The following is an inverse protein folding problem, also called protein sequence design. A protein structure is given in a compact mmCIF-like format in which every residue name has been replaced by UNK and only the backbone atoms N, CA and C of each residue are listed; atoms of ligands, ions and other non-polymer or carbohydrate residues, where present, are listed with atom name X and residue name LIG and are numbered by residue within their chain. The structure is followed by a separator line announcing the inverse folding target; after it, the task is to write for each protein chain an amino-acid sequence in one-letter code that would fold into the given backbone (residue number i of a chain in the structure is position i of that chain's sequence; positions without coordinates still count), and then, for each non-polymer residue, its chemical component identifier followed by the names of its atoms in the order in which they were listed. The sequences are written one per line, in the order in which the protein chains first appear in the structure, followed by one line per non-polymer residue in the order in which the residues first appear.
data_IF_392427733094
#
_entry.id   IF_392427733094
#
_cell.length_a   1.000
_cell.length_b   1.000
_cell.length_c   1.000
_cell.angle_alpha   90.00
_cell.angle_beta   90.00
_cell.angle_gamma   90.00
#
_symmetry.space_group_name_H-M   'P 1'
#
loop_
_entity.id
_entity.type
_entity.pdbx_description
1 polymer ?
#
# COMPACT_ATOMS: atom_id res chain seq x y z
N UNK A 1 8.62 14.16 20.46
CA UNK A 1 9.37 13.00 19.09
C UNK A 1 8.39 13.84 17.60
N UNK A 2 8.86 13.60 16.53
CA UNK A 2 8.10 14.07 15.48
C UNK A 2 8.51 12.84 14.29
N UNK A 3 7.17 12.62 13.60
CA UNK A 3 7.52 11.53 12.62
C UNK A 3 7.46 12.46 11.66
N UNK A 4 8.73 12.21 10.54
CA UNK A 4 8.72 13.08 8.97
C UNK A 4 9.10 11.91 8.47
N UNK A 5 8.56 11.69 7.25
CA UNK A 5 8.77 11.11 6.10
C UNK A 5 9.25 11.86 4.82
N UNK A 6 9.85 11.76 4.28
CA UNK A 6 10.34 12.55 3.09
C UNK A 6 9.23 12.47 1.66
N UNK A 7 8.19 11.24 1.66
CA UNK A 7 7.33 10.61 1.04
C UNK A 7 6.47 10.27 1.55
N UNK A 8 4.97 10.67 1.35
CA UNK A 8 3.46 10.12 1.96
C UNK A 8 2.71 9.37 0.75
N UNK A 9 2.41 7.98 0.33
CA UNK A 9 1.25 7.49 -0.01
C UNK A 9 0.54 6.80 0.22
N UNK A 10 -0.92 7.22 -0.63
CA UNK A 10 -1.79 6.68 -0.37
C UNK A 10 -1.96 5.27 -1.07
N UNK A 11 -2.72 4.21 -0.28
CA UNK A 11 -2.96 2.85 -0.76
C UNK A 11 -4.16 2.17 -0.42
N UNK A 12 -4.81 1.53 -1.28
CA UNK A 12 -6.32 1.57 -0.77
C UNK A 12 -6.31 -0.02 -0.51
N UNK A 13 -6.98 -0.51 0.15
CA UNK A 13 -7.33 -1.95 0.85
C UNK A 13 -7.53 -2.59 -0.41
N UNK A 14 -7.45 -2.46 -1.69
CA UNK A 14 -8.02 -3.66 -2.60
C UNK A 14 -9.45 -2.66 -2.92
N UNK A 15 -10.05 -3.77 -4.34
CA UNK A 15 -11.41 -3.01 -4.34
C UNK A 15 -12.24 -3.69 -3.36
N UNK A 16 -13.87 -2.82 -3.15
CA UNK A 16 -14.16 -2.92 -1.90
C UNK A 16 -13.93 -3.08 -0.82
N UNK A 17 -12.61 -3.15 -0.78
CA UNK A 17 -11.84 -3.04 1.16
C UNK A 17 -11.66 -4.51 1.02
N UNK A 18 -11.30 -5.25 0.69
CA UNK A 18 -11.02 -6.86 0.55
C UNK A 18 -10.47 -6.86 1.70
N UNK A 19 -8.94 -6.13 1.74
CA UNK A 19 -7.95 -6.08 2.63
C UNK A 19 -7.81 -5.46 3.56
N UNK A 20 -9.44 -5.09 4.32
CA UNK A 20 -9.75 -4.39 5.66
C UNK A 20 -8.94 -5.08 6.53
N UNK A 21 -9.73 -6.39 6.36
CA UNK A 21 -9.39 -7.67 7.88
C UNK A 21 -8.03 -7.77 8.09
N UNK A 22 -7.06 -7.45 6.78
CA UNK A 22 -5.22 -7.32 7.37
C UNK A 22 -5.13 -6.04 8.42
N UNK A 23 -6.22 -5.02 8.45
CA UNK A 23 -5.91 -4.43 9.25
C UNK A 23 -5.29 -5.03 10.54
N UNK A 24 -6.20 -6.11 11.06
CA UNK A 24 -6.49 -6.68 12.86
C UNK A 24 -5.25 -7.61 12.81
N UNK A 25 -4.39 -7.70 11.65
CA UNK A 25 -3.15 -9.04 12.08
C UNK A 25 -2.07 -7.69 11.47
N UNK A 26 -2.13 -6.55 11.58
CA UNK A 26 -1.37 -5.25 10.94
C UNK A 26 -0.38 -6.30 10.01
N UNK A 27 -1.20 -6.23 8.65
CA UNK A 27 -0.51 -6.67 7.66
C UNK A 27 -1.04 -5.59 6.62
N UNK A 28 0.17 -5.27 5.45
CA UNK A 28 -0.31 -4.17 4.31
C UNK A 28 0.12 -4.92 3.10
N UNK A 29 -0.89 -4.89 1.91
CA UNK A 29 -1.22 -5.61 0.85
C UNK A 29 -1.31 -5.08 0.01
N UNK A 30 -0.26 -4.78 -1.39
CA UNK A 30 -0.28 -4.13 -2.36
C UNK A 30 -1.50 -4.40 -3.53
N UNK A 31 -2.08 -6.01 -3.83
CA UNK A 31 -3.23 -6.28 -4.41
C UNK A 31 -3.01 -6.23 -5.51
N UNK A 32 -2.18 -5.91 -6.13
CA UNK A 32 -1.83 -6.85 -7.62
C UNK A 32 -1.55 -7.80 -8.47
N UNK A 33 -2.65 -9.04 -7.86
CA UNK A 33 -2.42 -10.10 -7.82
C UNK A 33 -2.15 -10.42 -9.42
N UNK A 34 -1.71 -9.82 -10.38
CA UNK A 34 -1.75 -9.91 -11.87
C UNK A 34 0.08 -9.37 -12.52
N UNK A 35 0.74 -9.08 -11.38
CA UNK A 35 2.23 -9.06 -11.32
C UNK A 35 2.89 -9.66 -10.01
N UNK A 36 3.69 -10.81 -10.55
CA UNK A 36 4.48 -11.93 -9.62
C UNK A 36 5.59 -10.83 -9.13
N UNK A 37 5.63 -11.54 -7.82
CA UNK A 37 6.61 -10.75 -6.82
C UNK A 37 8.11 -10.57 -7.44
N UNK A 38 8.50 -11.83 -8.35
CA UNK A 38 9.35 -11.73 -9.18
C UNK A 38 9.84 -10.20 -9.77
N UNK A 39 8.68 -10.38 -10.85
CA UNK A 39 8.68 -9.39 -11.71
C UNK A 39 8.55 -7.85 -11.10
N UNK A 40 8.07 -7.94 -10.37
CA UNK A 40 7.70 -6.47 -8.92
C UNK A 40 9.39 -6.25 -8.10
N UNK A 41 10.21 -6.97 -8.38
CA UNK A 41 11.49 -7.42 -7.45
C UNK A 41 12.66 -6.55 -8.65
N UNK A 42 12.49 -7.32 -9.50
CA UNK A 42 12.98 -6.72 -10.96
C UNK A 42 13.07 -5.22 -11.07
N UNK A 43 12.04 -4.54 -10.65
CA UNK A 43 11.91 -3.08 -11.04
C UNK A 43 11.50 -2.70 -12.31
N UNK A 44 11.60 -3.62 -13.21
CA UNK A 44 11.51 -3.31 -15.17
C UNK A 44 10.53 -2.96 -15.39
N UNK A 45 9.56 -1.87 -14.86
CA UNK A 45 8.38 -1.03 -15.40
C UNK A 45 8.04 -1.64 -16.85
N UNK A 46 8.60 -1.55 -17.73
CA UNK A 46 8.40 -2.27 -19.12
C UNK A 46 8.17 -3.32 -19.00
N UNK A 47 8.82 -4.37 -18.68
CA UNK A 47 8.52 -5.55 -18.83
C UNK A 47 7.06 -5.80 -17.45
N UNK A 48 6.52 -4.59 -16.65
CA UNK A 48 5.56 -5.03 -15.74
C UNK A 48 4.31 -4.53 -16.47
N UNK A 49 4.46 -3.30 -17.74
CA UNK A 49 3.52 -2.67 -18.48
C UNK A 49 3.30 -3.80 -19.83
N UNK A 50 4.55 -4.54 -19.98
CA UNK A 50 3.81 -5.50 -21.41
C UNK A 50 3.15 -6.73 -20.77
N UNK A 51 3.37 -7.35 -19.60
CA UNK A 51 2.97 -8.22 -18.87
C UNK A 51 1.10 -7.78 -18.48
N UNK A 52 1.26 -6.21 -17.64
CA UNK A 52 -0.31 -6.30 -17.81
C UNK A 52 -0.82 -6.15 -19.44
N UNK A 53 -0.37 -5.84 -20.15
CA UNK A 53 -1.01 -5.65 -21.54
C UNK A 53 -1.45 -6.96 -21.93
N UNK A 54 -0.50 -7.85 -21.99
CA UNK A 54 -0.57 -9.68 -22.19
C UNK A 54 -1.83 -9.78 -21.17
N UNK A 55 -2.23 -9.71 -20.20
CA UNK A 55 -3.50 -9.92 -19.45
C UNK A 55 -4.20 -8.96 -19.46
N UNK A 56 -4.56 -8.47 -20.96
CA UNK A 56 -5.53 -7.55 -21.52
C UNK A 56 -6.11 -6.50 -20.47
N UNK A 57 -5.42 -5.65 -20.05
CA UNK A 57 -5.64 -4.36 -19.76
C UNK A 57 -4.97 -3.03 -20.32
N UNK A 58 -5.66 -2.24 -20.55
CA UNK A 58 -5.90 -0.75 -21.54
C UNK A 58 -4.59 -0.19 -21.17
N UNK A 59 -3.62 -0.19 -22.28
CA UNK A 59 -2.28 0.64 -21.98
C UNK A 59 -2.27 1.71 -20.97
N UNK A 60 -3.11 2.74 -21.10
CA UNK A 60 -3.34 3.59 -19.68
C UNK A 60 -3.47 3.34 -18.58
N UNK A 61 -3.82 2.66 -18.57
CA UNK A 61 -3.97 1.73 -17.20
C UNK A 61 -2.92 0.88 -16.51
N UNK A 62 -2.10 0.41 -17.74
CA UNK A 62 -0.78 -0.28 -17.42
C UNK A 62 0.18 0.59 -17.07
N UNK A 63 0.61 1.50 -17.80
CA UNK A 63 1.55 2.57 -16.70
C UNK A 63 1.50 2.89 -15.57
N UNK A 64 -0.08 3.08 -14.85
CA UNK A 64 -0.21 3.72 -14.26
C UNK A 64 0.04 2.79 -12.74
N UNK A 65 -0.37 1.73 -13.52
CA UNK A 65 -0.25 0.18 -12.50
C UNK A 65 1.16 -0.24 -12.08
N UNK A 66 2.01 -0.14 -13.49
CA UNK A 66 3.05 -0.43 -13.05
C UNK A 66 4.04 0.35 -11.90
N UNK A 67 4.04 1.88 -12.24
CA UNK A 67 4.70 3.02 -11.28
C UNK A 67 4.30 2.90 -9.69
N UNK A 68 2.97 2.31 -9.58
CA UNK A 68 2.17 2.08 -8.41
C UNK A 68 2.84 0.99 -7.87
N UNK A 69 3.00 -0.46 -8.56
CA UNK A 69 4.04 -1.53 -8.61
C UNK A 69 5.56 -1.19 -8.18
N UNK A 70 6.21 -0.42 -8.89
CA UNK A 70 7.51 0.09 -8.62
C UNK A 70 7.14 0.91 -7.29
N UNK A 71 6.42 2.14 -6.96
CA UNK A 71 6.31 2.51 -5.87
C UNK A 71 6.23 1.95 -4.45
N UNK A 72 5.55 0.96 -4.14
CA UNK A 72 5.43 -0.17 -3.57
C UNK A 72 6.73 -1.03 -3.52
N UNK A 73 7.42 -1.92 -4.43
CA UNK A 73 9.12 -2.37 -4.31
C UNK A 73 9.80 -1.43 -3.90
N UNK A 74 10.10 -0.39 -4.72
CA UNK A 74 11.34 0.63 -4.28
C UNK A 74 11.38 1.72 -3.17
N UNK A 75 10.34 2.03 -2.72
CA UNK A 75 10.50 3.05 -1.81
C UNK A 75 10.85 2.48 -0.23
N UNK A 76 11.49 3.49 0.10
CA UNK A 76 12.09 3.29 1.37
C UNK A 76 11.48 3.59 2.65
N UNK A 77 12.13 3.22 3.67
CA UNK A 77 12.01 3.60 4.98
C UNK A 77 11.89 4.97 5.25
N UNK A 78 11.28 6.05 4.90
CA UNK A 78 11.48 6.99 4.54
C UNK A 78 9.48 7.41 4.03
N UNK A 79 8.94 6.66 3.28
CA UNK A 79 8.14 6.61 2.61
C UNK A 79 6.86 5.78 3.89
N UNK A 80 6.34 6.93 4.32
CA UNK A 80 4.64 6.70 4.95
C UNK A 80 3.57 6.27 3.79
N UNK A 81 3.30 5.01 3.98
CA UNK A 81 1.76 4.72 3.64
C UNK A 81 0.79 4.60 4.75
N UNK A 82 -0.19 5.18 3.78
CA UNK A 82 -1.56 5.42 4.62
C UNK A 82 -2.32 4.78 4.20
N UNK A 83 -3.13 5.07 4.80
CA UNK A 83 -5.08 4.42 3.66
C UNK A 83 -5.97 4.91 5.33
N UNK A 84 -7.08 4.82 5.05
CA UNK A 84 -8.40 5.14 5.34
C UNK A 84 -9.20 4.39 5.77
N UNK A 85 -9.69 3.90 7.01
CA UNK A 85 -10.85 2.46 7.37
C UNK A 85 -11.22 2.87 8.70
N UNK A 86 -12.57 2.01 8.84
CA UNK A 86 -13.08 1.69 9.93
C UNK A 86 -12.54 3.32 10.88
N UNK A 87 -13.56 4.47 10.28
CA UNK A 87 -12.83 5.62 10.91
C UNK A 87 -11.80 6.24 11.30
N UNK A 88 -10.83 5.68 10.94
CA UNK A 88 -9.45 5.79 11.32
C UNK A 88 -8.27 5.89 9.74
N UNK A 89 -7.56 7.19 10.33
CA UNK A 89 -6.25 7.12 9.39
C UNK A 89 -5.32 5.98 9.88
N UNK A 90 -4.91 4.70 8.92
CA UNK A 90 -3.83 3.70 8.99
C UNK A 90 -2.29 4.57 8.61
N UNK A 91 -1.34 4.25 9.20
CA UNK A 91 -0.27 4.19 8.66
C UNK A 91 0.74 3.54 9.09
N UNK A 92 1.86 3.32 8.16
CA UNK A 92 3.23 2.09 8.36
C UNK A 92 4.17 3.11 7.50
N UNK A 93 5.36 3.20 8.20
CA UNK A 93 6.40 3.31 7.11
C UNK A 93 6.55 1.88 6.38
N UNK A 94 7.01 2.72 4.90
CA UNK A 94 8.05 0.97 4.23
C UNK A 94 9.24 -0.06 5.16
N UNK A 95 9.41 -0.24 4.34
CA UNK A 95 10.49 -1.59 5.13
C UNK A 95 11.11 -1.82 3.86
N UNK A 96 12.62 -1.68 3.96
CA UNK A 96 13.25 -2.04 2.73
C UNK A 96 13.29 -3.47 2.30
N UNK A 97 12.89 -4.18 2.77
CA UNK A 97 12.52 -5.07 1.76
C UNK A 97 10.75 -5.74 2.20
N UNK A 98 10.34 -5.66 1.12
CA UNK A 98 8.77 -6.24 0.52
C UNK A 98 9.00 -7.82 1.13
N UNK A 99 8.75 -8.50 1.79
CA UNK A 99 8.26 -10.01 2.29
C UNK A 99 7.31 -10.62 1.19
N UNK A 100 7.33 -11.03 0.44
CA UNK A 100 6.22 -12.26 0.29
C UNK A 100 5.99 -13.02 0.54
N UNK A 101 4.62 -13.28 1.16
CA UNK A 101 4.07 -14.27 2.32
C UNK A 101 3.23 -15.01 1.06
N UNK A 102 3.57 -16.34 0.42
CA UNK A 102 3.64 -17.20 -0.68
C UNK A 102 1.91 -17.73 -0.44
N UNK A 103 0.91 -18.55 -1.13
CA UNK A 103 -0.18 -19.16 -0.68
C UNK A 103 -0.47 -19.78 0.81
N UNK A 104 -0.31 -19.64 1.34
CA UNK A 104 -1.20 -20.33 2.41
C UNK A 104 -2.20 -19.39 2.37
N UNK A 105 -3.68 -20.05 1.89
CA UNK A 105 -5.20 -19.79 1.60
C UNK A 105 -5.44 -19.07 3.11
N UNK A 106 -4.42 -19.13 3.76
CA UNK A 106 -4.93 -18.72 5.48
C UNK A 106 -4.04 -17.61 5.48
N UNK A 107 -2.83 -16.82 4.65
CA UNK A 107 -2.07 -15.88 5.17
C UNK A 107 -1.45 -15.63 3.56
N UNK A 108 -2.09 -14.59 3.04
CA UNK A 108 -1.40 -13.19 1.91
C UNK A 108 -0.93 -12.60 3.27
N UNK A 109 0.07 -11.38 2.64
CA UNK A 109 0.81 -10.31 3.27
C UNK A 109 2.05 -10.29 3.18
N UNK A 110 2.79 -8.60 2.89
CA UNK A 110 3.78 -8.29 3.13
C UNK A 110 3.54 -7.69 4.63
N UNK A 111 4.66 -8.11 5.72
CA UNK A 111 4.89 -7.89 6.92
C UNK A 111 5.19 -5.94 6.69
N UNK A 112 3.89 -5.42 7.15
CA UNK A 112 4.17 -3.83 7.41
C UNK A 112 2.84 -3.65 8.78
N UNK A 113 3.55 -2.90 9.89
CA UNK A 113 2.72 -2.79 10.83
C UNK A 113 2.09 -1.51 10.60
N UNK A 114 0.61 -1.77 10.92
CA UNK A 114 -0.24 -0.76 10.40
C UNK A 114 -0.51 -0.46 11.73
N UNK A 115 -0.38 0.69 12.03
CA UNK A 115 -0.73 1.88 13.06
C UNK A 115 -1.81 2.61 13.21
N UNK A 116 -2.93 2.79 14.18
CA UNK A 116 -3.69 3.79 14.08
C UNK A 116 -4.13 4.56 15.30
N UNK A 117 -2.76 4.99 15.64
CA UNK A 117 -2.58 6.09 16.46
C UNK A 117 -1.37 6.91 16.17
N UNK A 118 -1.76 8.30 16.96
CA UNK A 118 -0.11 9.37 16.73
C UNK A 118 1.15 8.07 17.51
N UNK A 119 2.23 8.73 17.55
CA UNK A 119 3.60 8.47 18.04
C UNK A 119 3.44 8.32 19.37
N UNK A 120 2.50 9.46 20.39
CA UNK A 120 1.51 9.26 21.56
C UNK A 120 0.77 8.50 22.37
N UNK A 121 0.20 7.34 21.09
CA UNK A 121 -0.77 6.44 21.40
C UNK A 121 -2.08 7.27 21.46
N UNK A 122 -2.72 8.20 20.54
CA UNK A 122 -3.63 9.09 20.48
C UNK A 122 -4.30 8.35 19.26
N UNK A 123 -5.68 7.97 19.29
CA UNK A 123 -6.51 7.58 18.02
C UNK A 123 -6.35 8.79 17.05
N UNK A 124 -6.09 8.44 15.89
CA UNK A 124 -6.19 9.22 14.48
C UNK A 124 -7.47 9.04 14.06
N UNK A 125 -8.50 9.20 14.78
CA UNK A 125 -9.81 9.27 13.99
C UNK A 125 -10.47 10.13 12.80
N UNK A 126 -10.82 10.15 11.56
CA UNK A 126 -10.91 10.53 10.86
C UNK A 126 -11.67 12.11 11.08
N UNK A 127 -12.78 11.84 12.01
CA UNK A 127 -13.41 13.73 12.70
C UNK A 127 -12.34 14.01 13.22
N UNK A 128 -11.48 14.20 13.89
CA UNK A 128 -10.55 14.77 14.17
C UNK A 128 -9.34 15.13 13.57
N UNK A 129 -9.50 14.72 12.32
CA UNK A 129 -8.35 14.85 11.03
C UNK A 129 -8.79 16.21 10.43
N UNK A 130 -7.91 17.30 10.42
CA UNK A 130 -7.94 18.30 9.56
C UNK A 130 -9.30 17.95 8.29
N UNK A 131 -10.03 18.89 7.56
CA UNK A 131 -10.57 18.67 6.51
C UNK A 131 -9.72 18.77 5.05
N UNK A 132 -8.53 19.18 5.49
CA UNK A 132 -7.53 18.98 4.11
C UNK A 132 -7.05 17.86 3.82
N UNK A 133 -6.85 17.02 4.79
CA UNK A 133 -6.61 15.70 4.81
C UNK A 133 -7.89 14.83 4.18
N UNK A 134 -8.85 14.32 4.72
CA UNK A 134 -10.38 14.31 3.91
C UNK A 134 -10.55 14.07 2.22
N UNK A 135 -9.91 15.01 1.74
CA UNK A 135 -10.59 15.24 0.01
C UNK A 135 -9.92 14.24 -0.93
N UNK A 136 -8.80 13.36 -0.33
CA UNK A 136 -7.74 12.29 -1.36
C UNK A 136 -8.96 11.03 -0.96
N UNK A 137 -9.75 10.96 -0.14
CA UNK A 137 -10.12 9.53 0.29
C UNK A 137 -12.11 9.43 -0.56
N UNK A 138 -12.23 10.52 -1.47
CA UNK A 138 -13.58 10.42 -2.30
C UNK A 138 -13.39 10.22 -3.63
#
# INVERSE_FOLDING_TARGET
MKVSATTVRYIKLGAGGRWENSLDRAELHFGYGSVTHELAREGNRAKIITHLIALGRSPQATARDAQEVADFYDLDEACLWITFARDHLWWTFAEREVTWVKPDPTRAGERFRWCNTDINGTPLKISSLSTKLTKVAS
#
